data_IF_923958833443
#
_entry.id   IF_923958833443
#
_cell.length_a   1.000
_cell.length_b   1.000
_cell.length_c   1.000
_cell.angle_alpha   90.00
_cell.angle_beta   90.00
_cell.angle_gamma   90.00
#
_symmetry.space_group_name_H-M   'P 1'
#
loop_
_entity.id
_entity.type
_entity.pdbx_description
1 polymer ?
#
# COMPACT_ATOMS: atom_id res chain seq x y z
N UNK A 1 64.11 9.59 -21.46
CA UNK A 1 63.29 10.27 -19.92
C UNK A 1 62.11 9.80 -20.36
N UNK A 2 61.25 9.30 -19.83
CA UNK A 2 59.77 9.36 -19.14
C UNK A 2 59.03 10.30 -18.81
N UNK A 3 57.92 10.43 -19.67
CA UNK A 3 57.16 11.48 -18.99
C UNK A 3 56.00 11.36 -19.07
N UNK A 4 55.36 11.51 -17.33
CA UNK A 4 54.03 10.97 -16.95
C UNK A 4 52.77 11.22 -17.50
N UNK A 5 51.73 10.11 -17.92
CA UNK A 5 50.59 10.49 -17.90
C UNK A 5 49.79 11.57 -16.32
N UNK A 6 49.05 12.11 -16.70
CA UNK A 6 48.17 12.67 -15.69
C UNK A 6 46.85 12.41 -16.34
N UNK A 7 46.16 11.36 -15.60
CA UNK A 7 44.83 11.12 -15.50
C UNK A 7 43.90 12.06 -14.79
N UNK A 8 42.96 12.48 -15.75
CA UNK A 8 41.76 13.25 -15.12
C UNK A 8 40.78 12.65 -14.91
N UNK A 9 40.12 12.81 -13.30
CA UNK A 9 39.43 12.05 -12.94
C UNK A 9 38.29 12.36 -13.03
N UNK A 10 37.28 11.25 -14.15
CA UNK A 10 35.88 11.81 -14.46
C UNK A 10 35.05 12.89 -13.61
N UNK A 11 34.39 13.56 -14.47
CA UNK A 11 33.21 14.62 -13.86
C UNK A 11 32.16 13.30 -13.48
N UNK A 12 32.10 12.83 -12.43
CA UNK A 12 31.47 12.39 -11.16
C UNK A 12 29.74 12.92 -11.56
N UNK A 13 28.92 12.08 -13.20
CA UNK A 13 27.56 12.52 -12.95
C UNK A 13 26.84 12.47 -11.39
N UNK A 14 26.03 13.24 -10.92
CA UNK A 14 25.33 12.76 -9.22
C UNK A 14 24.15 12.34 -10.08
N UNK A 15 24.34 10.97 -10.56
CA UNK A 15 23.12 10.07 -10.30
C UNK A 15 23.49 9.87 -8.73
N UNK A 16 22.09 10.43 -8.30
CA UNK A 16 21.73 10.43 -7.26
C UNK A 16 21.27 9.11 -6.82
N UNK A 17 21.83 8.19 -6.28
CA UNK A 17 20.86 6.85 -6.33
C UNK A 17 19.54 6.83 -6.12
N UNK A 18 19.08 6.54 -7.75
CA UNK A 18 17.68 6.05 -7.54
C UNK A 18 17.55 4.88 -6.74
N UNK A 19 17.13 5.03 -5.36
CA UNK A 19 16.51 4.22 -4.80
C UNK A 19 15.48 3.25 -5.42
N UNK A 20 16.27 2.13 -6.18
CA UNK A 20 15.27 1.52 -6.71
C UNK A 20 14.05 1.16 -5.79
N UNK A 21 12.77 1.67 -6.57
CA UNK A 21 11.75 1.85 -5.78
C UNK A 21 11.51 0.26 -6.13
N UNK A 22 11.65 -0.62 -6.15
CA UNK A 22 11.52 -2.29 -6.58
C UNK A 22 10.62 -2.58 -5.90
N UNK A 23 9.27 -2.25 -5.84
CA UNK A 23 8.10 -3.36 -5.29
C UNK A 23 6.87 -3.13 -5.83
N UNK A 24 6.37 -2.75 -6.91
CA UNK A 24 4.86 -2.68 -7.01
C UNK A 24 3.92 -3.25 -6.05
N UNK A 25 3.32 -2.25 -5.43
CA UNK A 25 2.11 -3.47 -4.67
C UNK A 25 0.91 -2.91 -4.89
N UNK A 26 -0.02 -4.19 -4.81
CA UNK A 26 -1.25 -4.04 -4.84
C UNK A 26 -1.82 -3.80 -3.64
N UNK A 27 -3.18 -3.20 -3.21
CA UNK A 27 -3.93 -2.79 -1.87
C UNK A 27 -5.69 -3.30 -2.37
N UNK A 28 -6.24 -3.65 -1.57
CA UNK A 28 -7.70 -4.03 -1.26
C UNK A 28 -7.96 -2.90 0.01
N UNK A 29 -9.71 -2.35 -0.21
CA UNK A 29 -10.51 -2.16 0.95
C UNK A 29 -11.35 -2.12 0.43
N UNK A 30 -12.45 -3.29 1.53
CA UNK A 30 -13.08 -4.11 1.21
C UNK A 30 -14.14 -3.60 2.58
N UNK A 31 -15.67 -2.82 2.53
CA UNK A 31 -16.81 -3.43 4.04
C UNK A 31 -16.97 -5.12 3.45
N UNK A 32 -16.82 -5.46 4.71
CA UNK A 32 -16.93 -6.85 5.25
C UNK A 32 -19.06 -6.81 5.84
N UNK A 33 -19.62 -5.79 5.57
CA UNK A 33 -21.07 -5.98 6.31
C UNK A 33 -21.27 -5.92 4.83
N UNK A 34 -21.14 -5.08 3.63
CA UNK A 34 -22.00 -5.21 2.53
C UNK A 34 -21.23 -6.79 1.58
N UNK A 35 -22.23 -7.45 0.93
CA UNK A 35 -22.20 -8.85 0.32
C UNK A 35 -21.40 -8.49 -0.90
N UNK A 36 -20.82 -7.57 -1.49
CA UNK A 36 -19.68 -7.50 -2.70
C UNK A 36 -18.41 -7.21 -2.50
N UNK A 37 -18.54 -6.44 -0.59
CA UNK A 37 -17.66 -6.26 -0.21
C UNK A 37 -17.04 -7.45 0.21
N UNK A 38 -17.62 -8.43 0.60
CA UNK A 38 -17.11 -9.76 1.36
C UNK A 38 -16.66 -10.60 0.31
N UNK A 39 -17.29 -10.47 -1.04
CA UNK A 39 -17.22 -11.28 -2.02
C UNK A 39 -15.79 -10.93 -2.63
N UNK A 40 -15.55 -9.88 -2.89
CA UNK A 40 -14.47 -8.88 -3.38
C UNK A 40 -13.05 -9.40 -2.19
N UNK A 41 -12.88 -9.43 -1.45
CA UNK A 41 -12.18 -9.88 0.07
C UNK A 41 -11.84 -11.52 -0.13
N UNK A 42 -13.06 -12.28 -0.01
CA UNK A 42 -13.20 -13.53 -0.40
C UNK A 42 -12.16 -13.82 -2.15
N UNK A 43 -12.49 -12.98 -3.01
CA UNK A 43 -11.89 -13.58 -4.70
C UNK A 43 -10.61 -13.30 -4.22
N UNK A 44 -10.25 -11.72 -3.74
CA UNK A 44 -8.85 -11.32 -3.40
C UNK A 44 -7.97 -12.58 -3.00
N UNK A 45 -8.41 -13.12 -1.56
CA UNK A 45 -7.73 -14.19 -0.98
C UNK A 45 -7.67 -15.68 -2.00
N UNK A 46 -8.70 -15.77 -2.80
CA UNK A 46 -8.32 -16.78 -3.53
C UNK A 46 -7.53 -16.85 -4.63
N UNK A 47 -7.24 -15.45 -5.07
CA UNK A 47 -6.23 -15.45 -6.49
C UNK A 47 -4.75 -15.68 -5.86
N UNK A 48 -4.64 -14.43 -4.45
CA UNK A 48 -3.65 -14.38 -3.75
C UNK A 48 -3.02 -15.53 -3.38
N UNK A 49 -3.36 -16.24 -2.53
CA UNK A 49 -3.30 -17.26 -1.46
C UNK A 49 -2.71 -17.02 -0.47
N UNK A 50 -2.76 -15.43 0.42
CA UNK A 50 -2.02 -15.14 1.42
C UNK A 50 -2.70 -15.49 2.45
N UNK A 51 -1.32 -15.87 3.72
CA UNK A 51 -1.85 -16.26 4.79
C UNK A 51 -1.95 -15.37 5.81
N UNK A 52 -1.05 -14.12 5.35
CA UNK A 52 -1.61 -13.05 6.71
C UNK A 52 -2.78 -12.47 5.87
N UNK A 53 -3.31 -11.80 4.97
CA UNK A 53 -4.37 -11.49 4.38
C UNK A 53 -5.34 -12.79 4.69
N UNK A 54 -5.47 -13.94 4.85
CA UNK A 54 -6.00 -15.00 5.59
C UNK A 54 -6.51 -14.66 7.07
N UNK A 55 -5.18 -14.69 7.84
CA UNK A 55 -6.01 -14.79 9.20
C UNK A 55 -6.18 -12.83 9.89
N UNK A 56 -5.81 -11.93 8.75
CA UNK A 56 -6.41 -10.82 8.75
C UNK A 56 -8.00 -10.45 8.67
N UNK A 57 -8.72 -11.48 7.69
CA UNK A 57 -10.02 -11.41 7.67
C UNK A 57 -10.77 -12.48 8.68
N UNK A 58 -9.95 -13.50 9.10
CA UNK A 58 -10.56 -14.18 10.05
C UNK A 58 -10.90 -13.53 11.64
N UNK A 59 -9.63 -12.34 11.92
CA UNK A 59 -9.65 -11.93 12.92
C UNK A 59 -10.70 -10.66 12.59
N UNK A 60 -10.86 -10.05 11.44
CA UNK A 60 -12.16 -9.44 11.30
C UNK A 60 -13.18 -10.01 11.71
N UNK A 61 -13.75 -11.18 10.99
CA UNK A 61 -14.92 -11.79 11.13
C UNK A 61 -15.24 -12.32 12.76
N UNK A 62 -14.36 -12.81 13.44
CA UNK A 62 -14.17 -12.75 14.80
C UNK A 62 -14.53 -11.88 15.66
N UNK A 63 -14.42 -10.51 15.39
CA UNK A 63 -14.27 -9.14 16.26
C UNK A 63 -15.07 -8.56 15.43
N UNK A 64 -16.07 -8.69 14.18
CA UNK A 64 -17.39 -8.24 13.63
C UNK A 64 -17.19 -6.97 13.00
N UNK A 65 -15.76 -6.35 12.43
CA UNK A 65 -14.73 -5.35 11.68
C UNK A 65 -15.46 -5.12 10.44
N UNK A 66 -16.03 -3.50 10.39
CA UNK A 66 -17.17 -3.70 8.94
C UNK A 66 -15.81 -3.51 8.07
N UNK A 67 -14.74 -3.10 7.90
CA UNK A 67 -13.60 -2.94 6.66
C UNK A 67 -12.39 -3.34 7.12
N UNK A 68 -11.69 -3.81 5.99
CA UNK A 68 -10.60 -4.33 6.29
C UNK A 68 -10.14 -3.28 4.59
N UNK A 69 -8.50 -3.14 5.19
CA UNK A 69 -7.87 -2.16 4.25
C UNK A 69 -6.28 -2.85 3.98
N UNK A 70 -5.83 -3.51 3.41
CA UNK A 70 -4.21 -4.22 2.60
C UNK A 70 -3.76 -3.45 1.76
N UNK A 71 -2.37 -3.62 2.12
CA UNK A 71 -1.45 -3.44 1.10
C UNK A 71 -0.44 -3.89 1.17
N UNK A 72 0.22 -4.39 -0.09
CA UNK A 72 1.23 -5.21 -0.04
C UNK A 72 2.50 -6.28 -1.17
N UNK A 73 2.52 -7.04 -0.92
CA UNK A 73 3.20 -8.35 -1.78
C UNK A 73 2.59 -9.24 -1.42
N UNK A 74 1.15 -9.45 -1.62
CA UNK A 74 0.07 -11.04 -1.61
C UNK A 74 1.43 -12.27 -1.93
N UNK A 75 0.71 -13.19 -1.13
CA UNK A 75 1.09 -14.45 -1.48
C UNK A 75 2.30 -14.62 -0.48
N UNK A 76 2.31 -14.38 0.69
CA UNK A 76 3.56 -14.61 1.88
C UNK A 76 4.86 -13.90 1.95
N UNK A 77 4.85 -12.77 0.75
CA UNK A 77 5.55 -11.86 0.58
C UNK A 77 5.61 -10.39 1.74
N UNK A 78 4.65 -10.30 2.09
CA UNK A 78 4.56 -9.53 3.34
C UNK A 78 3.27 -7.98 3.02
N UNK A 79 2.18 -7.77 3.92
CA UNK A 79 1.33 -7.16 3.98
C UNK A 79 1.52 -6.20 4.82
N UNK A 80 0.92 -5.06 4.85
CA UNK A 80 0.37 -3.67 5.79
C UNK A 80 -1.09 -4.05 6.04
N UNK A 81 -1.49 -4.09 7.28
CA UNK A 81 -3.73 -4.65 7.50
C UNK A 81 -3.92 -3.99 8.07
N UNK A 82 -5.11 -3.27 8.13
CA UNK A 82 -5.29 -2.76 9.13
C UNK A 82 -7.04 -2.76 9.12
N UNK A 83 -7.61 -2.96 10.04
CA UNK A 83 -9.33 -3.27 10.67
C UNK A 83 -9.76 -1.77 11.21
N UNK A 84 -11.00 -1.73 10.60
CA UNK A 84 -11.45 -0.44 11.36
C UNK A 84 -13.12 -0.59 11.23
N UNK A 85 -14.19 0.07 12.23
CA UNK A 85 -15.51 -0.26 12.34
C UNK A 85 -15.97 0.94 11.50
N UNK A 86 -15.76 2.23 11.54
CA UNK A 86 -16.47 3.42 11.00
C UNK A 86 -15.23 3.89 9.89
N UNK A 87 -16.32 5.14 9.17
CA UNK A 87 -15.73 5.64 7.67
C UNK A 87 -14.78 6.59 8.14
N UNK A 88 -14.46 7.26 9.41
CA UNK A 88 -13.46 8.31 9.84
C UNK A 88 -12.21 7.35 9.96
N UNK A 89 -12.26 5.96 10.52
CA UNK A 89 -11.02 5.29 11.22
C UNK A 89 -10.50 4.79 9.40
N UNK A 90 -11.60 4.52 8.91
CA UNK A 90 -11.21 3.45 6.97
C UNK A 90 -10.63 5.06 6.76
N UNK A 91 -10.50 6.19 6.66
CA UNK A 91 -9.72 7.26 5.97
C UNK A 91 -8.38 7.07 6.51
N UNK A 92 -8.16 7.11 7.78
CA UNK A 92 -7.04 6.88 8.59
C UNK A 92 -6.33 5.81 8.20
N UNK A 93 -6.74 4.74 8.40
CA UNK A 93 -6.31 2.88 7.99
C UNK A 93 -5.50 3.19 6.20
N UNK A 94 -6.35 3.86 5.15
CA UNK A 94 -5.58 4.05 4.19
C UNK A 94 -4.22 5.15 4.31
N UNK A 95 -4.55 5.83 5.00
CA UNK A 95 -3.32 6.68 5.07
C UNK A 95 -2.21 5.86 5.32
N UNK A 96 -2.49 5.64 6.69
CA UNK A 96 -1.94 4.83 7.23
C UNK A 96 -0.81 3.89 6.36
N UNK A 97 -1.74 3.05 6.39
CA UNK A 97 -1.01 1.79 5.51
C UNK A 97 -0.17 2.32 3.84
N UNK A 98 -0.57 3.67 2.71
CA UNK A 98 0.41 4.56 2.12
C UNK A 98 1.32 4.38 2.97
N UNK A 99 1.86 5.04 4.07
CA UNK A 99 2.73 5.77 4.95
C UNK A 99 3.48 4.43 5.08
N UNK A 100 3.25 3.49 5.56
CA UNK A 100 3.97 2.20 6.03
C UNK A 100 4.61 1.28 4.77
N UNK A 101 3.65 1.11 3.76
CA UNK A 101 4.38 1.17 2.21
C UNK A 101 5.99 2.07 1.85
N UNK A 102 5.40 3.38 2.19
CA UNK A 102 6.40 3.99 1.96
C UNK A 102 8.06 4.32 3.05
N UNK A 103 7.47 3.75 4.19
CA UNK A 103 8.55 3.96 5.11
C UNK A 103 9.09 2.53 4.77
N UNK A 104 8.68 1.11 4.16
CA UNK A 104 9.11 0.38 3.84
C UNK A 104 10.27 0.25 2.57
N UNK A 105 9.89 1.78 1.67
CA UNK A 105 10.80 1.57 0.58
C UNK A 105 9.80 0.88 -0.75
N UNK A 106 8.46 1.27 -0.44
CA UNK A 106 7.45 0.54 -1.50
C UNK A 106 6.25 1.38 -1.61
N UNK A 107 5.69 0.73 -2.94
CA UNK A 107 4.10 1.88 -3.14
C UNK A 107 3.22 1.15 -3.37
N UNK A 108 2.06 1.25 -3.37
CA UNK A 108 0.89 0.99 -3.90
C UNK A 108 0.66 1.13 -5.01
N UNK A 109 0.47 0.56 -6.31
CA UNK A 109 0.28 0.87 -7.75
C UNK A 109 -1.15 0.68 -7.82
N UNK A 110 -1.64 0.51 -6.83
CA UNK A 110 -3.18 0.35 -8.06
C UNK A 110 -4.12 -0.25 -6.06
N UNK A 111 -5.21 -0.24 -6.46
CA UNK A 111 -6.65 -0.59 -5.17
C UNK A 111 -7.67 -0.78 -6.04
N UNK A 112 -7.80 -2.05 -5.21
CA UNK A 112 -9.64 -2.89 -5.84
C UNK A 112 -10.34 -2.76 -4.67
N UNK A 113 -11.13 -1.62 -4.52
CA UNK A 113 -12.14 -1.20 -4.10
C UNK A 113 -13.47 -1.55 -4.15
N UNK A 114 -14.51 -2.15 -2.98
CA UNK A 114 -15.82 -2.37 -3.04
C UNK A 114 -16.29 -2.21 -1.71
N UNK A 115 -17.38 -1.58 -1.00
CA UNK A 115 -18.69 -0.62 -2.21
C UNK A 115 -17.75 0.80 -2.26
N UNK A 116 -19.02 1.31 -3.30
CA UNK A 116 -18.10 2.87 -3.53
C UNK A 116 -17.97 4.02 -1.86
N UNK A 117 -18.18 3.67 -0.81
CA UNK A 117 -17.91 4.12 0.01
C UNK A 117 -16.55 3.94 0.14
N UNK A 118 -16.09 3.08 -0.06
CA UNK A 118 -14.79 2.73 0.60
C UNK A 118 -13.85 3.52 -1.07
N UNK A 119 -14.49 3.86 -2.03
CA UNK A 119 -13.57 4.37 -3.12
C UNK A 119 -13.67 6.07 -2.66
N UNK A 120 -14.42 6.27 -2.04
CA UNK A 120 -14.27 7.63 -1.75
C UNK A 120 -13.91 8.17 -0.78
N UNK A 121 -13.55 7.19 0.23
CA UNK A 121 -12.47 7.56 1.50
C UNK A 121 -11.13 7.41 0.64
N UNK A 122 -10.90 6.17 -0.13
CA UNK A 122 -9.86 6.15 -0.72
C UNK A 122 -9.20 7.07 -1.33
N UNK A 123 -9.95 8.44 -2.16
CA UNK A 123 -9.73 9.26 -2.74
C UNK A 123 -9.06 10.61 -1.76
N UNK A 124 -10.35 10.49 -1.11
CA UNK A 124 -10.17 11.38 0.63
C UNK A 124 -8.42 11.10 1.35
N UNK A 125 -7.93 10.06 1.18
CA UNK A 125 -7.16 9.60 1.92
C UNK A 125 -5.77 9.81 1.09
N UNK A 126 -5.80 9.26 -0.07
CA UNK A 126 -4.66 9.79 -0.92
C UNK A 126 -4.92 11.13 -1.86
N UNK A 127 -5.69 12.05 -1.51
CA UNK A 127 -5.73 13.28 -1.84
C UNK A 127 -4.38 14.22 -1.03
N UNK A 128 -3.36 14.46 -1.45
CA UNK A 128 -2.27 14.76 -1.06
C UNK A 128 -2.81 16.50 -0.22
N UNK A 129 -2.25 16.80 0.76
CA UNK A 129 -3.05 18.32 1.12
C UNK A 129 -1.93 19.02 0.54
N UNK A 130 -2.71 20.00 -0.24
CA UNK A 130 -2.54 21.01 -1.50
C UNK A 130 -1.12 21.54 -0.38
N UNK A 131 0.22 21.25 -0.28
CA UNK A 131 1.02 22.30 0.22
C UNK A 131 0.65 23.53 -0.01
N UNK A 132 0.39 24.31 1.31
CA UNK A 132 0.15 25.55 1.56
C UNK A 132 1.96 26.17 0.96
N UNK A 133 2.12 26.56 -0.25
CA UNK A 133 3.15 27.32 -0.77
C UNK A 133 3.31 28.44 0.41
N UNK A 134 4.32 28.58 0.89
CA UNK A 134 4.88 29.35 2.04
C UNK A 134 6.04 29.89 1.07
#
# INVERSE_FOLDING_TARGET
MAHNQKHKPGQGGKNKPEQDLQFDTLGIVADLRDKEGRNLAQAFLRETKDPEFSALLDIANAKGMRYVVAAGRFNGTGIVGSLCDDTETLNAAIAMANTRMNEIGSRTIGWVVMPGVCADMLKKATQRPASKAR
#
